data_IF_280939353790
#
_entry.id   IF_280939353790
#
_cell.length_a   1.000
_cell.length_b   1.000
_cell.length_c   1.000
_cell.angle_alpha   90.00
_cell.angle_beta   90.00
_cell.angle_gamma   90.00
#
_symmetry.space_group_name_H-M   'P 1'
#
loop_
_entity.id
_entity.type
_entity.pdbx_description
1 polymer ?
#
# COMPACT_ATOMS: atom_id res chain seq x y z
N UNK A 1 78.86 -6.19 -11.45
CA UNK A 1 80.17 -4.97 -11.95
C UNK A 1 78.94 -3.99 -12.06
N UNK A 2 79.16 -3.49 -10.91
CA UNK A 2 79.95 -1.83 -10.35
C UNK A 2 78.84 -0.68 -10.48
N UNK A 3 78.16 0.13 -10.35
CA UNK A 3 78.62 0.56 -9.14
C UNK A 3 77.41 1.84 -9.17
N UNK A 4 76.77 2.45 -7.80
CA UNK A 4 77.32 2.99 -6.72
C UNK A 4 76.71 4.56 -7.23
N UNK A 5 76.00 5.35 -6.04
CA UNK A 5 76.49 6.33 -5.96
C UNK A 5 75.08 7.36 -5.59
N UNK A 6 75.01 7.71 -3.87
CA UNK A 6 75.36 8.51 -3.01
C UNK A 6 74.92 9.98 -3.43
N UNK A 7 73.66 10.47 -2.45
CA UNK A 7 74.60 11.07 -1.32
C UNK A 7 73.63 11.67 -0.70
N UNK A 8 74.21 11.88 0.56
CA UNK A 8 73.42 12.63 2.00
C UNK A 8 73.53 13.76 2.32
N UNK A 9 72.29 14.47 2.88
CA UNK A 9 72.47 15.71 4.31
C UNK A 9 71.14 16.01 4.53
N UNK A 10 70.79 15.92 5.43
CA UNK A 10 70.92 16.38 7.21
C UNK A 10 70.51 17.63 7.45
N UNK A 11 69.49 17.93 7.99
CA UNK A 11 69.60 18.95 8.83
C UNK A 11 68.01 19.35 9.40
N UNK A 12 67.64 18.87 10.21
CA UNK A 12 66.80 19.17 11.43
C UNK A 12 66.41 20.62 12.41
N UNK A 13 65.68 20.06 13.07
CA UNK A 13 63.94 20.75 13.51
C UNK A 13 64.32 22.18 14.54
N UNK A 14 62.99 22.68 14.05
CA UNK A 14 62.65 23.75 15.77
C UNK A 14 61.41 23.58 15.68
N UNK A 15 61.32 22.91 17.13
CA UNK A 15 60.40 23.17 18.00
C UNK A 15 60.14 24.96 18.82
N UNK A 16 58.78 25.56 18.71
CA UNK A 16 58.75 26.56 19.91
C UNK A 16 57.38 26.19 20.17
N UNK A 17 57.37 26.09 21.88
CA UNK A 17 56.25 25.97 22.43
C UNK A 17 55.61 27.60 23.12
N UNK A 18 54.21 27.74 23.40
CA UNK A 18 53.90 28.63 24.41
C UNK A 18 52.55 28.30 24.49
N UNK A 19 52.14 28.15 25.75
CA UNK A 19 51.71 28.27 27.48
C UNK A 19 50.85 29.01 27.55
N UNK A 20 49.86 28.20 28.45
CA UNK A 20 48.92 28.12 29.17
C UNK A 20 48.32 29.91 29.73
N UNK A 21 46.91 30.06 30.08
CA UNK A 21 46.63 30.91 30.88
C UNK A 21 45.02 30.62 31.44
N UNK A 22 44.93 30.10 32.36
CA UNK A 22 43.39 30.16 33.48
C UNK A 22 43.32 31.46 33.84
N UNK A 23 42.10 31.86 33.68
CA UNK A 23 41.43 33.19 34.29
C UNK A 23 39.76 32.78 35.11
N UNK A 24 39.46 32.75 36.42
CA UNK A 24 38.46 32.09 36.83
C UNK A 24 37.46 33.54 37.68
N UNK A 25 36.73 33.38 37.91
CA UNK A 25 35.53 34.34 38.87
C UNK A 25 34.39 34.75 38.28
N UNK A 26 33.22 34.75 38.97
CA UNK A 26 32.53 34.57 40.22
C UNK A 26 30.87 34.22 39.98
N UNK A 27 30.53 33.68 41.06
CA UNK A 27 28.80 33.50 41.17
C UNK A 27 28.76 34.81 41.63
N UNK A 28 27.20 34.64 41.28
CA UNK A 28 26.19 35.62 42.79
C UNK A 28 24.85 34.75 43.32
N UNK A 29 24.59 34.70 44.23
CA UNK A 29 23.48 33.80 44.59
C UNK A 29 21.99 34.70 44.79
N UNK A 30 20.73 34.62 44.85
CA UNK A 30 19.98 34.39 46.06
C UNK A 30 18.82 33.63 45.55
N UNK A 31 18.56 32.98 46.03
CA UNK A 31 17.60 32.24 47.71
C UNK A 31 16.02 31.87 46.81
N UNK A 32 15.32 30.82 47.69
CA UNK A 32 14.72 30.44 47.93
C UNK A 32 13.41 30.40 49.06
N UNK A 33 12.26 30.58 49.24
CA UNK A 33 11.69 29.46 49.70
C UNK A 33 10.42 28.84 49.45
N UNK A 34 9.97 27.59 49.08
CA UNK A 34 8.80 26.85 49.83
C UNK A 34 8.09 27.58 50.49
N UNK A 35 7.07 26.81 50.37
CA UNK A 35 6.37 26.35 51.32
C UNK A 35 4.94 25.28 50.58
N UNK A 36 4.56 24.05 50.09
CA UNK A 36 3.92 23.39 51.23
C UNK A 36 2.39 23.36 50.55
N UNK A 37 1.53 22.17 50.54
CA UNK A 37 0.26 21.27 50.75
C UNK A 37 -0.88 22.23 50.85
N UNK A 38 -1.64 22.29 50.06
CA UNK A 38 -2.90 21.68 50.70
C UNK A 38 -4.39 21.07 49.52
N UNK A 39 -4.28 19.64 49.89
CA UNK A 39 -5.98 19.02 49.30
C UNK A 39 -6.62 19.70 50.29
N UNK A 40 -7.65 19.78 48.95
CA UNK A 40 -8.97 19.82 49.33
C UNK A 40 -10.35 20.06 48.32
N UNK A 41 -11.47 18.96 48.37
CA UNK A 41 -12.56 19.07 47.46
C UNK A 41 -13.46 20.03 47.66
N UNK A 42 -14.68 20.53 46.71
CA UNK A 42 -16.07 20.95 46.54
C UNK A 42 -16.39 21.08 45.23
N UNK A 43 -17.36 20.35 45.15
CA UNK A 43 -18.07 21.00 43.58
C UNK A 43 -19.04 21.75 43.84
N UNK A 44 -19.36 22.47 42.20
CA UNK A 44 -19.84 23.20 41.68
C UNK A 44 -20.61 23.19 40.75
N UNK A 45 -21.52 22.31 40.06
CA UNK A 45 -22.07 22.43 39.20
C UNK A 45 -22.83 24.21 38.94
N UNK A 46 -22.89 24.55 37.37
CA UNK A 46 -23.47 25.69 37.31
C UNK A 46 -23.13 26.06 36.21
N UNK A 47 -24.37 25.12 35.05
CA UNK A 47 -24.79 25.32 33.85
C UNK A 47 -25.27 26.71 33.82
N UNK A 48 -24.59 27.24 32.78
CA UNK A 48 -25.26 28.37 31.73
C UNK A 48 -25.03 28.49 30.54
N UNK A 49 -25.89 27.66 29.57
CA UNK A 49 -25.49 27.85 28.22
C UNK A 49 -26.50 29.75 27.90
N UNK A 50 -25.53 30.25 27.28
CA UNK A 50 -26.08 30.93 26.01
C UNK A 50 -26.34 30.47 24.43
N UNK A 51 -26.95 29.86 23.55
CA UNK A 51 -26.57 29.79 22.20
C UNK A 51 -26.40 31.29 21.22
N UNK A 52 -26.23 31.44 19.96
CA UNK A 52 -25.70 31.00 19.20
C UNK A 52 -25.06 32.39 18.57
N UNK A 53 -23.84 32.67 18.38
CA UNK A 53 -22.67 33.51 17.34
C UNK A 53 -21.79 32.36 16.15
N UNK A 54 -22.18 33.32 14.91
CA UNK A 54 -21.91 32.58 13.71
C UNK A 54 -20.74 32.93 13.42
N UNK A 55 -19.41 32.56 13.59
CA UNK A 55 -18.44 32.60 12.83
C UNK A 55 -18.05 31.85 12.31
N UNK A 56 -17.64 31.56 10.66
CA UNK A 56 -16.98 30.53 9.93
C UNK A 56 -15.51 30.93 9.81
N UNK A 57 -15.10 30.27 10.23
CA UNK A 57 -13.59 30.23 9.93
C UNK A 57 -12.62 28.18 9.93
N UNK A 58 -12.01 28.13 8.47
CA UNK A 58 -11.49 26.54 7.88
C UNK A 58 -11.02 26.21 9.30
N UNK A 59 -11.93 25.37 9.68
CA UNK A 59 -11.45 23.52 10.21
C UNK A 59 -11.45 23.11 9.19
N UNK A 60 -10.20 22.79 8.31
CA UNK A 60 -10.40 21.39 7.52
C UNK A 60 -9.80 20.14 8.66
N UNK A 61 -10.97 19.39 8.52
CA UNK A 61 -10.75 18.02 9.84
C UNK A 61 -10.08 17.43 8.81
N UNK A 62 -8.86 16.81 9.15
CA UNK A 62 -8.19 15.81 8.78
C UNK A 62 -8.42 14.82 9.22
N UNK A 63 -9.71 14.00 8.80
CA UNK A 63 -10.70 13.16 8.45
C UNK A 63 -10.06 11.86 8.73
N UNK A 64 -9.06 11.47 9.87
CA UNK A 64 -8.37 9.99 10.21
C UNK A 64 -9.77 9.14 10.41
N UNK A 65 -10.27 8.62 9.12
CA UNK A 65 -10.84 7.63 8.67
C UNK A 65 -10.36 6.36 9.02
N UNK A 66 -10.32 5.09 9.94
CA UNK A 66 -9.55 3.89 8.89
C UNK A 66 -10.21 3.42 8.40
N UNK A 67 -8.98 3.32 7.00
CA UNK A 67 -9.44 2.68 5.71
C UNK A 67 -9.48 1.20 5.91
N UNK A 68 -10.39 0.88 4.66
CA UNK A 68 -10.20 -0.63 4.76
C UNK A 68 -9.13 -1.31 4.88
N UNK A 69 -8.46 -2.44 5.87
CA UNK A 69 -6.91 -2.98 5.58
C UNK A 69 -6.35 -2.72 4.27
N UNK A 70 -5.75 -1.93 3.89
CA UNK A 70 -4.31 -2.47 2.61
C UNK A 70 -2.75 -2.38 3.05
N UNK A 71 -2.31 -3.23 2.93
CA UNK A 71 -1.41 -3.43 3.40
C UNK A 71 -1.09 -4.34 4.83
N UNK A 72 -2.33 -4.95 4.95
CA UNK A 72 -1.68 -6.32 5.98
C UNK A 72 -0.51 -7.20 5.17
N UNK A 73 0.69 -7.20 6.08
CA UNK A 73 1.15 -8.45 5.74
C UNK A 73 0.69 -9.51 6.14
N UNK A 74 0.07 -10.48 4.89
CA UNK A 74 0.06 -11.87 5.42
C UNK A 74 1.43 -12.18 6.42
N UNK A 75 0.98 -12.42 7.47
CA UNK A 75 2.56 -12.63 8.53
C UNK A 75 3.05 -13.59 8.24
N UNK A 76 4.25 -13.56 7.29
CA UNK A 76 5.18 -14.75 6.56
C UNK A 76 5.59 -15.96 7.99
N UNK A 77 5.41 -17.02 8.01
CA UNK A 77 5.26 -17.99 9.06
C UNK A 77 6.63 -18.32 9.31
N UNK A 78 7.53 -17.83 8.12
CA UNK A 78 8.77 -18.17 9.05
C UNK A 78 9.72 -17.39 9.46
N UNK A 79 9.18 -15.96 9.56
CA UNK A 79 9.34 -14.75 10.47
C UNK A 79 8.68 -14.45 11.77
N UNK A 80 7.33 -15.34 11.90
CA UNK A 80 6.94 -14.37 13.31
C UNK A 80 7.30 -14.93 14.15
N UNK A 81 8.62 -15.43 14.87
CA UNK A 81 9.12 -15.36 16.40
C UNK A 81 9.96 -14.07 16.18
N UNK A 82 10.04 -12.92 15.11
CA UNK A 82 10.72 -11.77 15.16
C UNK A 82 9.70 -10.82 15.60
N UNK A 83 10.33 -10.40 16.37
CA UNK A 83 9.45 -9.03 17.09
C UNK A 83 9.27 -8.00 15.33
N UNK A 84 8.02 -7.30 15.68
CA UNK A 84 7.42 -6.29 14.93
C UNK A 84 6.38 -5.56 15.59
N UNK A 85 6.49 -3.77 15.49
CA UNK A 85 5.91 -3.11 16.40
C UNK A 85 4.52 -3.17 15.65
N UNK A 86 3.56 -2.85 15.91
CA UNK A 86 2.15 -3.14 15.93
C UNK A 86 1.51 -1.73 16.25
N UNK A 87 1.77 -0.70 16.56
CA UNK A 87 1.26 0.91 17.32
C UNK A 87 1.24 1.36 16.04
N UNK A 88 1.59 1.16 14.68
CA UNK A 88 1.35 1.78 13.64
C UNK A 88 0.05 2.67 13.30
N UNK A 89 -0.58 3.94 13.16
CA UNK A 89 -1.72 4.49 12.77
C UNK A 89 -1.25 4.41 10.83
N UNK A 90 -2.09 3.78 10.18
CA UNK A 90 -1.78 3.11 8.75
C UNK A 90 -2.71 4.55 8.17
N UNK A 91 -1.87 5.33 7.28
CA UNK A 91 -2.65 6.42 6.73
C UNK A 91 -2.30 6.56 5.25
N UNK A 92 -3.30 6.74 4.66
CA UNK A 92 -3.14 7.17 3.17
C UNK A 92 -2.23 8.44 2.67
N UNK A 93 -1.23 8.65 2.00
CA UNK A 93 -0.67 9.80 1.21
C UNK A 93 -1.73 10.52 0.10
N UNK A 94 -1.75 11.77 0.48
CA UNK A 94 -1.98 12.59 -0.71
C UNK A 94 -1.09 11.90 -2.08
N UNK A 95 -1.54 11.94 -2.93
CA UNK A 95 -0.62 11.45 -4.07
C UNK A 95 -0.63 12.11 -4.95
N UNK A 96 0.23 12.50 -5.79
CA UNK A 96 0.55 14.03 -6.79
C UNK A 96 1.73 13.56 -7.77
N UNK A 97 0.83 13.66 -9.34
CA UNK A 97 2.15 13.16 -10.11
C UNK A 97 2.92 14.55 -11.07
N UNK A 98 4.00 14.48 -11.16
CA UNK A 98 4.79 15.66 -11.47
C UNK A 98 5.99 14.90 -12.56
N UNK A 99 5.65 15.36 -14.13
CA UNK A 99 6.91 15.17 -15.29
C UNK A 99 6.70 13.62 -15.12
N UNK A 100 5.31 13.05 -14.67
CA UNK A 100 5.52 11.33 -14.70
C UNK A 100 6.26 10.38 -13.46
N UNK A 101 6.61 11.59 -12.40
CA UNK A 101 7.03 11.00 -11.21
C UNK A 101 6.01 11.25 -10.29
N UNK A 102 5.44 10.40 -9.12
CA UNK A 102 4.45 9.85 -8.26
C UNK A 102 5.56 10.37 -7.28
N UNK A 103 4.84 12.13 -6.75
CA UNK A 103 4.84 12.05 -5.22
C UNK A 103 3.61 11.70 -4.02
N UNK A 104 4.55 11.39 -2.81
CA UNK A 104 3.54 11.54 -1.82
C UNK A 104 3.79 12.46 -1.05
N UNK A 105 3.23 12.44 -0.24
CA UNK A 105 2.84 13.90 0.84
C UNK A 105 1.65 13.03 2.14
N UNK A 106 2.44 13.30 3.50
CA UNK A 106 1.46 13.74 4.44
C UNK A 106 1.59 14.68 5.20
N UNK A 107 0.52 15.12 6.14
CA UNK A 107 0.86 15.90 6.92
C UNK A 107 0.15 15.15 8.13
N UNK A 108 0.69 15.08 9.16
CA UNK A 108 0.93 14.34 10.38
C UNK A 108 1.09 15.13 11.99
N UNK A 109 0.30 15.44 12.65
CA UNK A 109 0.36 15.67 13.88
C UNK A 109 1.06 14.64 14.91
N UNK A 110 1.74 15.03 16.35
CA UNK A 110 2.74 13.90 16.88
C UNK A 110 2.32 12.26 16.73
N UNK A 111 2.74 10.88 16.27
CA UNK A 111 2.43 10.35 16.09
C UNK A 111 2.99 9.02 15.82
N UNK A 112 2.99 7.57 15.92
CA UNK A 112 3.50 6.42 14.94
C UNK A 112 2.73 6.34 13.72
N UNK A 113 3.18 6.37 12.40
CA UNK A 113 2.39 6.46 10.94
C UNK A 113 2.74 5.14 10.32
N UNK A 114 2.04 4.65 9.53
CA UNK A 114 2.70 3.99 8.15
C UNK A 114 1.84 4.47 7.01
N UNK A 115 2.39 4.56 6.04
CA UNK A 115 1.75 4.87 4.74
C UNK A 115 1.06 3.22 4.91
N UNK A 116 0.03 3.22 4.23
CA UNK A 116 -0.72 1.71 3.17
C UNK A 116 0.06 1.82 1.84
N UNK A 117 0.41 3.10 1.12
CA UNK A 117 0.76 2.56 -0.56
C UNK A 117 2.36 2.33 -0.41
N UNK A 118 3.20 2.83 0.26
CA UNK A 118 4.90 2.45 0.73
C UNK A 118 5.36 1.52 1.29
N UNK A 119 4.35 0.94 2.45
CA UNK A 119 4.85 1.03 3.79
C UNK A 119 5.68 1.64 4.61
N UNK A 120 6.35 2.83 3.95
CA UNK A 120 6.85 3.35 5.21
C UNK A 120 6.32 4.45 6.68
N UNK A 121 7.35 3.58 7.64
CA UNK A 121 6.68 4.05 8.76
C UNK A 121 7.68 5.39 9.40
N UNK A 122 6.86 6.41 10.17
CA UNK A 122 7.45 7.13 10.81
C UNK A 122 6.91 7.76 12.19
N UNK A 123 7.67 7.98 13.11
CA UNK A 123 7.56 8.32 14.31
C UNK A 123 7.97 9.71 14.31
N UNK A 124 7.11 11.15 15.14
CA UNK A 124 7.43 12.67 15.12
C UNK A 124 6.88 12.86 16.53
N UNK A 125 7.38 14.00 17.03
CA UNK A 125 7.29 13.99 17.96
C UNK A 125 6.24 15.51 17.99
N UNK A 126 5.49 15.95 17.24
CA UNK A 126 5.74 17.23 16.83
C UNK A 126 4.64 17.15 15.00
N UNK A 127 3.89 18.06 14.94
CA UNK A 127 2.99 18.59 13.51
C UNK A 127 4.56 18.16 12.46
N UNK A 128 4.21 17.68 11.60
CA UNK A 128 5.00 17.15 10.44
C UNK A 128 4.11 17.60 9.02
N UNK A 129 5.33 17.68 8.08
CA UNK A 129 4.66 17.68 6.75
C UNK A 129 5.78 17.09 6.18
N UNK A 130 5.98 16.03 5.88
CA UNK A 130 6.10 15.07 4.99
C UNK A 130 6.57 14.67 3.37
N UNK A 131 7.24 14.52 2.65
CA UNK A 131 6.88 14.37 1.19
C UNK A 131 8.20 13.29 0.52
N UNK A 132 8.14 12.77 0.41
CA UNK A 132 8.60 11.72 -0.03
C UNK A 132 8.34 11.00 -1.74
N UNK A 133 9.31 10.65 -2.22
CA UNK A 133 8.97 9.93 -3.39
C UNK A 133 10.37 8.43 -3.53
N UNK A 134 9.62 7.82 -4.54
CA UNK A 134 10.48 6.73 -5.18
C UNK A 134 11.19 6.97 -6.55
N UNK A 135 12.92 6.46 -6.03
CA UNK A 135 13.78 6.86 -6.98
C UNK A 135 14.55 5.75 -7.87
N UNK A 136 15.03 5.58 -9.25
CA UNK A 136 15.58 5.08 -9.94
C UNK A 136 16.92 4.59 -9.38
N UNK A 137 16.94 3.11 -8.88
CA UNK A 137 18.25 2.94 -8.63
C UNK A 137 19.37 2.51 -10.05
N UNK A 138 18.81 2.55 -10.86
CA UNK A 138 19.88 2.43 -12.29
C UNK A 138 21.10 3.43 -11.98
N UNK A 139 21.23 4.74 -11.84
CA UNK A 139 22.39 5.57 -11.47
C UNK A 139 22.94 4.82 -10.29
N UNK A 140 22.45 4.30 -9.52
CA UNK A 140 23.81 3.96 -8.38
C UNK A 140 23.62 2.21 -8.76
N UNK A 141 23.56 1.28 -9.98
CA UNK A 141 23.44 -0.08 -9.99
C UNK A 141 25.07 -0.21 -10.11
N UNK A 142 26.22 0.63 -10.60
CA UNK A 142 27.54 0.30 -10.92
C UNK A 142 28.07 0.51 -9.44
N UNK A 143 27.99 1.59 -8.59
CA UNK A 143 28.11 2.05 -7.01
C UNK A 143 27.95 1.02 -6.72
N UNK A 144 26.93 0.97 -6.53
CA UNK A 144 27.28 -0.25 -4.84
C UNK A 144 27.41 -2.06 -5.86
N UNK A 145 27.83 -1.84 -6.91
CA UNK A 145 28.95 -3.13 -7.16
C UNK A 145 30.29 -3.35 -7.05
N UNK A 146 30.84 -1.46 -6.89
CA UNK A 146 31.66 -1.33 -7.00
C UNK A 146 32.25 -1.61 -4.92
N UNK A 147 31.07 -0.75 -4.11
CA UNK A 147 30.88 -1.05 -2.95
C UNK A 147 30.40 -2.70 -2.18
N UNK A 148 30.35 -3.50 -3.29
CA UNK A 148 29.57 -4.65 -3.05
C UNK A 148 28.52 -5.09 -1.77
N UNK A 149 27.86 -4.26 -2.33
CA UNK A 149 26.68 -4.33 -2.20
C UNK A 149 25.25 -4.69 -3.19
N UNK A 150 23.93 -4.87 -2.33
CA UNK A 150 23.20 -4.72 -3.28
C UNK A 150 21.47 -3.80 -2.88
N UNK A 151 20.45 -3.85 -3.76
CA UNK A 151 19.40 -3.31 -2.75
C UNK A 151 18.72 -4.17 -1.63
N UNK A 152 18.37 -3.93 -0.40
CA UNK A 152 17.60 -4.02 0.73
C UNK A 152 16.16 -3.77 0.52
N UNK A 153 15.66 -2.76 -0.09
CA UNK A 153 14.35 -2.12 -0.30
C UNK A 153 14.09 -1.22 -1.43
N UNK A 154 13.36 -0.35 -1.25
CA UNK A 154 12.86 0.90 -2.64
C UNK A 154 13.84 2.15 -2.04
N UNK A 155 14.77 2.94 -3.14
CA UNK A 155 15.26 4.10 -2.72
C UNK A 155 14.13 5.26 -2.45
N UNK A 156 13.82 6.11 -1.59
CA UNK A 156 13.01 7.00 -1.02
C UNK A 156 13.85 8.19 -1.13
N UNK A 157 13.47 9.04 -2.00
CA UNK A 157 13.67 10.57 -1.67
C UNK A 157 13.09 11.11 -0.55
N UNK A 158 13.49 10.99 0.42
CA UNK A 158 12.94 11.89 1.82
C UNK A 158 12.88 13.66 1.31
N UNK A 159 11.83 14.25 1.93
CA UNK A 159 11.93 15.53 2.53
C UNK A 159 10.80 16.34 3.31
N UNK A 160 11.61 17.04 4.24
CA UNK A 160 10.71 17.51 5.22
C UNK A 160 10.27 18.95 4.62
N UNK A 161 8.86 19.47 4.80
CA UNK A 161 8.45 20.57 4.48
C UNK A 161 8.39 21.35 5.41
N UNK A 162 7.78 20.49 6.99
CA UNK A 162 7.97 21.48 7.98
C UNK A 162 8.45 20.04 9.22
N UNK A 163 8.85 20.56 10.26
CA UNK A 163 9.39 19.81 11.32
C UNK A 163 10.15 18.53 11.09
N UNK A 164 10.70 17.48 11.97
CA UNK A 164 11.29 17.04 12.05
C UNK A 164 11.28 15.57 12.39
N UNK A 165 11.53 13.94 11.91
CA UNK A 165 11.10 13.15 12.14
C UNK A 165 12.22 12.41 13.24
N UNK A 166 11.46 11.92 14.38
CA UNK A 166 12.12 11.13 14.69
C UNK A 166 12.98 9.73 14.68
N UNK A 167 11.94 9.08 13.98
CA UNK A 167 12.20 7.48 13.15
C UNK A 167 11.70 7.42 12.14
N UNK A 168 12.22 6.79 11.40
CA UNK A 168 12.03 6.66 9.95
C UNK A 168 12.62 4.71 10.07
N UNK A 169 11.37 4.43 9.58
CA UNK A 169 11.59 2.86 8.79
C UNK A 169 11.15 2.55 7.99
N UNK A 170 12.31 1.85 7.00
CA UNK A 170 12.41 1.94 5.41
C UNK A 170 12.75 0.70 5.39
N UNK A 171 11.64 0.34 4.28
CA UNK A 171 11.11 -0.99 4.16
C UNK A 171 12.26 -1.97 3.77
N UNK A 172 12.23 -3.36 3.77
CA UNK A 172 12.87 -4.38 3.22
C UNK A 172 12.56 -5.47 2.94
N UNK A 173 12.86 -6.53 1.83
CA UNK A 173 12.36 -6.99 1.60
C UNK A 173 12.91 -8.78 1.92
N UNK A 174 14.01 -8.78 2.62
CA UNK A 174 14.64 -9.67 3.59
C UNK A 174 13.34 -10.24 4.59
N UNK A 175 13.43 -11.92 4.81
CA UNK A 175 13.14 -12.41 5.58
C UNK A 175 14.32 -12.69 6.70
N UNK A 176 14.34 -12.52 7.97
CA UNK A 176 15.22 -12.63 8.97
C UNK A 176 14.78 -13.48 9.78
N UNK A 177 13.94 -14.79 8.94
CA UNK A 177 13.20 -16.04 10.06
C UNK A 177 14.07 -17.32 9.99
N UNK A 178 14.54 -17.35 9.09
CA UNK A 178 15.54 -18.60 8.73
C UNK A 178 17.33 -18.49 9.34
N UNK A 179 17.50 -17.00 9.23
CA UNK A 179 18.96 -16.29 9.39
C UNK A 179 18.70 -14.97 10.06
N UNK A 180 18.41 -14.33 11.18
CA UNK A 180 18.64 -13.61 11.46
C UNK A 180 19.89 -12.71 11.96
N UNK A 181 21.28 -13.23 11.65
CA UNK A 181 22.11 -12.61 11.85
C UNK A 181 22.29 -11.59 10.60
N UNK A 182 21.59 -11.93 9.27
CA UNK A 182 21.33 -10.94 8.00
C UNK A 182 21.35 -9.48 8.56
N UNK A 183 20.99 -8.96 9.62
CA UNK A 183 20.51 -7.37 10.11
C UNK A 183 21.65 -6.96 9.88
N UNK A 184 22.52 -7.97 10.33
CA UNK A 184 24.39 -7.12 10.74
C UNK A 184 24.88 -6.75 8.81
N UNK A 185 24.66 -7.16 8.38
CA UNK A 185 25.10 -6.97 6.71
C UNK A 185 23.67 -6.16 5.87
N UNK A 186 22.97 -5.70 6.34
CA UNK A 186 22.39 -4.42 6.65
C UNK A 186 22.41 -3.10 6.67
N UNK A 187 22.93 -2.42 5.50
CA UNK A 187 23.32 -0.60 6.04
C UNK A 187 22.36 -0.08 5.14
N UNK A 188 22.66 1.24 5.75
CA UNK A 188 21.71 2.41 5.35
C UNK A 188 22.34 3.41 4.29
N UNK A 189 22.27 3.25 3.02
CA UNK A 189 22.60 4.16 1.78
C UNK A 189 22.12 5.63 1.96
N UNK A 190 22.62 6.78 1.78
CA UNK A 190 22.20 7.74 1.90
C UNK A 190 23.01 8.25 0.55
N UNK A 191 22.34 9.15 -0.22
CA UNK A 191 22.82 9.26 -1.46
C UNK A 191 22.66 11.24 -1.30
N UNK A 192 23.74 11.81 -1.39
CA UNK A 192 24.07 12.93 -1.39
C UNK A 192 24.46 14.04 -2.70
N UNK A 193 24.57 15.22 -2.42
CA UNK A 193 24.84 16.11 -3.70
C UNK A 193 25.97 15.39 -4.17
N UNK A 194 27.36 15.15 -3.21
CA UNK A 194 28.50 15.04 -3.68
C UNK A 194 28.90 13.40 -3.79
N UNK A 195 28.28 12.47 -3.00
CA UNK A 195 28.25 11.18 -3.27
C UNK A 195 27.43 10.06 -2.31
N UNK A 196 28.16 9.33 -2.14
CA UNK A 196 26.71 8.05 -1.35
C UNK A 196 27.56 7.88 0.24
N UNK A 197 26.75 7.74 0.95
CA UNK A 197 27.56 7.36 2.86
C UNK A 197 26.52 6.29 2.89
N UNK A 198 27.72 5.51 3.74
CA UNK A 198 26.86 4.14 4.08
C UNK A 198 26.36 4.66 6.29
N UNK A 199 25.56 3.93 6.69
CA UNK A 199 25.44 4.35 7.56
C UNK A 199 24.84 2.77 8.31
N UNK A 200 25.42 2.48 9.74
CA UNK A 200 24.98 1.26 10.66
C UNK A 200 23.45 1.45 10.72
N UNK A 201 22.79 0.06 10.38
CA UNK A 201 21.22 0.58 10.98
C UNK A 201 20.50 0.25 12.61
N UNK A 202 19.96 1.18 12.76
CA UNK A 202 19.70 1.23 14.22
C UNK A 202 19.12 -0.25 14.51
N UNK A 203 18.15 -0.40 13.85
CA UNK A 203 17.30 -1.68 14.52
C UNK A 203 16.81 -2.56 13.62
N UNK A 204 16.70 -3.54 13.12
CA UNK A 204 16.42 -4.21 11.96
C UNK A 204 14.81 -5.57 12.41
N UNK A 205 13.66 -4.88 11.89
CA UNK A 205 12.62 -5.28 12.13
C UNK A 205 12.16 -6.62 11.41
N UNK A 206 10.38 -7.13 11.34
CA UNK A 206 10.60 -8.02 10.69
C UNK A 206 10.63 -7.40 8.58
N UNK A 207 10.42 -6.13 8.54
CA UNK A 207 9.88 -5.71 7.21
C UNK A 207 10.79 -4.30 7.36
N UNK A 208 11.15 -3.60 8.28
CA UNK A 208 11.87 -2.62 7.95
C UNK A 208 13.26 -2.37 8.97
N UNK A 209 14.32 -1.34 8.44
CA UNK A 209 15.34 -0.75 9.08
C UNK A 209 14.72 0.37 9.53
N UNK A 210 15.25 0.73 11.08
CA UNK A 210 14.95 1.61 11.46
C UNK A 210 16.34 2.76 11.21
N UNK A 211 15.81 3.83 11.48
CA UNK A 211 16.75 5.15 11.33
C UNK A 211 16.69 6.03 12.33
N UNK A 212 17.50 6.74 13.24
CA UNK A 212 17.44 7.71 13.60
C UNK A 212 17.03 9.10 13.31
N UNK A 213 16.19 10.11 13.24
CA UNK A 213 16.56 11.88 13.27
C UNK A 213 17.21 11.59 11.77
N UNK A 214 16.13 11.27 10.54
CA UNK A 214 16.72 11.29 9.40
C UNK A 214 17.47 12.51 9.13
N UNK A 215 18.14 12.81 8.05
CA UNK A 215 17.69 14.19 7.38
C UNK A 215 16.77 14.38 6.10
N UNK A 216 16.71 15.57 5.21
CA UNK A 216 16.06 15.18 3.90
C UNK A 216 17.40 14.82 3.00
N UNK A 217 17.25 13.21 2.53
CA UNK A 217 18.30 12.81 1.64
C UNK A 217 17.46 11.59 0.96
N UNK A 218 17.95 11.41 -0.16
CA UNK A 218 17.16 10.33 -0.79
C UNK A 218 18.02 8.85 0.24
N UNK A 219 17.09 8.30 0.52
CA UNK A 219 17.79 6.64 1.50
C UNK A 219 17.62 5.43 1.00
N UNK A 220 17.85 4.25 1.12
CA UNK A 220 17.46 3.43 1.40
C UNK A 220 18.32 2.34 2.42
N UNK A 221 17.90 0.75 2.53
CA UNK A 221 18.63 -0.28 2.83
C UNK A 221 19.14 -0.83 1.93
N UNK A 222 20.07 -1.03 2.30
CA UNK A 222 21.56 -2.02 1.11
C UNK A 222 21.34 -3.50 2.29
N UNK A 223 22.35 -4.24 1.08
CA UNK A 223 22.19 -5.41 1.86
C UNK A 223 23.55 -5.86 1.10
N UNK A 224 24.29 -6.63 2.15
CA UNK A 224 25.53 -6.59 1.69
C UNK A 224 25.77 -7.98 0.25
N UNK A 225 26.47 -8.22 -0.75
CA UNK A 225 26.31 -8.58 -1.80
C UNK A 225 26.64 -10.27 -1.92
N UNK A 226 27.70 -10.69 -0.74
CA UNK A 226 27.78 -12.09 -0.89
C UNK A 226 26.60 -12.53 0.16
N UNK A 227 26.24 -11.89 1.50
CA UNK A 227 25.06 -12.58 2.13
C UNK A 227 23.81 -12.52 1.13
N UNK A 228 23.76 -11.50 -0.05
CA UNK A 228 22.49 -11.89 -1.06
C UNK A 228 22.57 -13.12 -1.81
N UNK A 229 23.23 -13.61 -2.17
CA UNK A 229 23.20 -14.76 -2.87
C UNK A 229 22.31 -16.34 -2.61
N UNK A 230 22.16 -16.28 -0.96
CA UNK A 230 20.91 -17.04 -0.11
C UNK A 230 20.42 -16.71 0.65
N UNK A 231 20.06 -15.82 0.53
CA UNK A 231 18.92 -15.04 1.43
C UNK A 231 17.63 -15.48 1.10
N UNK A 232 16.51 -15.51 2.41
CA UNK A 232 15.41 -15.81 2.20
C UNK A 232 14.50 -14.58 2.16
N UNK A 233 13.43 -14.57 1.34
CA UNK A 233 12.93 -13.01 1.10
C UNK A 233 11.34 -12.71 0.85
N UNK A 234 10.51 -11.76 1.50
CA UNK A 234 9.27 -11.60 1.31
C UNK A 234 9.27 -11.22 -0.10
N UNK A 235 7.91 -11.88 -0.60
CA UNK A 235 7.47 -11.80 -1.99
C UNK A 235 6.08 -11.36 -2.28
N UNK A 236 5.93 -10.97 -3.25
CA UNK A 236 4.45 -10.30 -3.65
C UNK A 236 3.88 -11.24 -5.31
N UNK A 237 2.72 -11.83 -5.32
CA UNK A 237 2.69 -12.35 -6.58
C UNK A 237 1.29 -11.59 -6.92
N UNK A 238 1.42 -10.90 -8.63
CA UNK A 238 0.68 -10.34 -9.22
C UNK A 238 0.43 -10.31 -10.49
N UNK A 239 -0.80 -10.82 -10.55
CA UNK A 239 -1.79 -11.40 -11.95
C UNK A 239 -2.00 -10.31 -12.69
N UNK A 240 -1.64 -9.90 -14.01
CA UNK A 240 -2.36 -9.52 -14.86
C UNK A 240 -3.19 -10.26 -15.81
N UNK A 241 -4.81 -10.09 -15.57
CA UNK A 241 -5.90 -11.15 -16.93
C UNK A 241 -6.36 -10.45 -17.38
N UNK A 242 -6.67 -10.86 -19.21
CA UNK A 242 -7.31 -10.57 -19.95
C UNK A 242 -8.02 -11.57 -20.27
N UNK A 243 -9.70 -11.48 -21.10
CA UNK A 243 -10.63 -12.00 -21.27
C UNK A 243 -10.54 -12.09 -22.68
N UNK A 244 -10.14 -13.12 -23.97
CA UNK A 244 -10.67 -12.84 -24.87
C UNK A 244 -11.55 -13.81 -25.54
N UNK A 245 -13.24 -13.64 -25.44
CA UNK A 245 -14.41 -14.47 -26.07
C UNK A 245 -14.10 -15.59 -25.60
N UNK A 246 -13.33 -16.72 -26.25
CA UNK A 246 -13.11 -18.20 -25.53
C UNK A 246 -11.99 -18.36 -25.30
N UNK A 247 -10.98 -17.45 -25.01
CA UNK A 247 -9.41 -17.74 -24.03
C UNK A 247 -9.77 -16.48 -23.31
N UNK A 248 -8.46 -16.88 -21.82
CA UNK A 248 -8.12 -15.98 -21.25
C UNK A 248 -6.49 -16.36 -20.86
N UNK A 249 -6.19 -14.68 -20.99
CA UNK A 249 -4.55 -14.61 -21.23
C UNK A 249 -4.16 -13.75 -19.83
N UNK A 250 -3.35 -14.72 -19.36
CA UNK A 250 -2.69 -14.44 -18.38
C UNK A 250 -1.00 -13.92 -18.03
N UNK A 251 -0.64 -13.04 -17.05
CA UNK A 251 0.42 -12.77 -16.86
C UNK A 251 1.09 -12.68 -15.31
N UNK A 252 1.72 -13.87 -14.64
CA UNK A 252 2.09 -13.62 -13.24
C UNK A 252 3.41 -13.11 -12.93
N UNK A 253 3.58 -12.00 -12.44
CA UNK A 253 4.74 -11.73 -11.81
C UNK A 253 4.91 -11.94 -10.35
N UNK A 254 6.15 -12.65 -10.06
CA UNK A 254 6.77 -13.08 -8.64
C UNK A 254 7.69 -11.78 -8.14
N UNK A 255 7.31 -10.87 -7.44
CA UNK A 255 8.39 -9.81 -7.07
C UNK A 255 8.43 -9.94 -5.77
N UNK A 256 9.48 -8.94 -5.33
CA UNK A 256 10.19 -9.18 -4.34
C UNK A 256 9.04 -7.84 -3.54
N UNK A 257 8.82 -8.25 -2.23
CA UNK A 257 8.64 -7.22 -1.81
C UNK A 257 8.85 -5.60 -1.39
N UNK A 258 8.59 -4.72 -2.73
CA UNK A 258 9.70 -3.85 -2.63
C UNK A 258 8.69 -3.16 -3.98
N UNK A 259 8.31 -1.51 -3.33
CA UNK A 259 7.20 -0.25 -3.97
C UNK A 259 7.69 -0.52 -5.02
N UNK A 260 9.02 -0.35 -5.47
CA UNK A 260 9.98 -0.07 -6.87
C UNK A 260 9.70 -0.96 -7.92
N UNK A 261 9.48 -2.34 -7.78
CA UNK A 261 9.53 -3.18 -8.59
C UNK A 261 7.59 -3.38 -8.89
N UNK A 262 6.80 -3.11 -7.92
CA UNK A 262 5.30 -2.88 -8.26
C UNK A 262 5.25 -1.78 -9.30
N UNK A 263 6.20 -1.12 -8.85
CA UNK A 263 5.54 0.40 -9.81
C UNK A 263 6.23 0.51 -11.10
N UNK A 264 7.46 -0.33 -11.51
CA UNK A 264 8.21 -1.22 -12.58
C UNK A 264 7.38 -1.86 -13.41
N UNK A 265 6.87 -3.10 -12.63
CA UNK A 265 5.89 -4.20 -13.79
C UNK A 265 4.54 -3.16 -13.97
N UNK A 266 3.83 -2.14 -13.12
CA UNK A 266 2.84 -1.35 -13.50
C UNK A 266 2.85 -0.51 -14.55
N UNK A 267 4.12 0.37 -14.86
CA UNK A 267 5.09 0.85 -16.60
C UNK A 267 4.57 -0.07 -17.09
N UNK A 268 4.88 -1.54 -17.24
CA UNK A 268 5.49 -1.80 -18.39
C UNK A 268 3.54 -2.61 -18.71
N UNK A 269 3.28 -2.84 -18.10
CA UNK A 269 2.14 -3.23 -18.31
C UNK A 269 0.67 -2.19 -18.30
N UNK A 270 1.00 -0.75 -18.49
CA UNK A 270 0.41 -0.13 -18.74
C UNK A 270 -0.57 -0.07 -20.27
N UNK A 271 0.18 -0.48 -21.22
CA UNK A 271 -0.15 -0.71 -21.94
C UNK A 271 -1.42 -2.03 -22.31
N UNK A 272 -0.82 -2.58 -21.69
CA UNK A 272 -1.47 -4.45 -22.02
C UNK A 272 -3.14 -3.82 -21.15
N UNK A 273 -2.86 -3.20 -19.81
CA UNK A 273 -4.14 -2.71 -19.09
C UNK A 273 -4.88 -1.93 -20.33
N UNK A 274 -4.72 -0.86 -20.70
CA UNK A 274 -5.39 -0.55 -22.35
C UNK A 274 -5.95 -1.34 -23.14
N UNK A 275 -5.73 -1.97 -23.33
CA UNK A 275 -5.75 -3.74 -23.96
C UNK A 275 -7.19 -4.09 -23.46
N UNK A 276 -7.27 -4.33 -22.29
CA UNK A 276 -8.66 -4.89 -21.69
C UNK A 276 -7.41 -5.53 -20.13
N UNK A 277 -6.62 -5.66 -20.16
CA UNK A 277 -6.19 -6.23 -19.01
C UNK A 277 -6.42 -5.96 -17.57
N UNK A 278 -7.00 -6.75 -16.85
CA UNK A 278 -6.99 -6.55 -15.20
C UNK A 278 -5.85 -6.66 -14.42
N UNK A 279 -5.64 -5.92 -13.44
CA UNK A 279 -4.50 -6.35 -12.29
C UNK A 279 -5.50 -6.87 -11.22
N UNK A 280 -4.79 -7.99 -10.66
CA UNK A 280 -4.97 -8.71 -9.40
C UNK A 280 -3.79 -8.90 -8.45
N UNK A 281 -3.95 -8.21 -7.34
CA UNK A 281 -3.00 -8.39 -6.20
C UNK A 281 -3.35 -9.84 -6.07
N UNK A 282 -2.62 -11.01 -5.67
CA UNK A 282 -2.79 -12.17 -4.96
C UNK A 282 -2.49 -11.84 -3.76
N UNK A 283 -2.53 -13.30 -2.73
CA UNK A 283 -2.50 -13.33 -1.69
C UNK A 283 -0.79 -13.38 -2.09
N UNK A 284 0.09 -13.17 -0.51
CA UNK A 284 1.62 -13.63 -0.71
C UNK A 284 2.06 -15.12 0.01
N UNK A 285 3.27 -15.43 -0.90
CA UNK A 285 3.51 -16.31 -0.23
C UNK A 285 3.42 -16.77 1.52
N UNK A 286 3.15 -18.18 1.80
CA UNK A 286 2.42 -18.28 3.82
C UNK A 286 4.18 -17.73 4.41
N UNK A 287 5.20 -17.65 3.78
CA UNK A 287 6.93 -17.99 4.48
C UNK A 287 7.31 -17.43 2.86
N UNK A 288 8.60 -17.23 3.62
CA UNK A 288 9.45 -16.66 2.58
C UNK A 288 10.13 -17.35 1.55
N UNK A 289 10.55 -16.84 0.47
CA UNK A 289 11.09 -17.83 -0.84
C UNK A 289 12.63 -17.42 -0.76
N UNK A 290 13.20 -18.27 -1.55
CA UNK A 290 14.86 -18.51 -1.67
C UNK A 290 15.16 -17.68 -2.63
N UNK A 291 15.86 -16.62 -2.39
CA UNK A 291 16.21 -15.16 -4.03
C UNK A 291 17.22 -16.61 -4.71
N UNK A 292 16.79 -16.33 -5.97
CA UNK A 292 17.67 -17.02 -7.05
C UNK A 292 17.28 -18.41 -7.70
N UNK A 293 15.98 -18.82 -7.08
CA UNK A 293 15.31 -19.92 -6.33
C UNK A 293 14.51 -20.28 -8.09
N UNK A 294 14.29 -21.17 -8.43
CA UNK A 294 12.99 -21.66 -9.47
C UNK A 294 12.60 -21.96 -9.18
N UNK A 295 10.91 -21.63 -9.50
CA UNK A 295 9.27 -22.30 -8.98
C UNK A 295 8.58 -22.06 -10.10
N UNK A 296 7.90 -23.30 -10.67
CA UNK A 296 7.02 -24.01 -11.73
C UNK A 296 5.60 -23.50 -11.10
N UNK A 297 4.94 -22.71 -12.17
CA UNK A 297 3.43 -22.50 -11.79
C UNK A 297 2.76 -23.54 -12.67
N UNK A 298 2.03 -24.03 -11.51
CA UNK A 298 1.34 -25.41 -11.93
C UNK A 298 -0.93 -24.15 -12.22
N UNK A 299 -1.33 -24.72 -13.08
CA UNK A 299 -2.43 -24.44 -13.64
C UNK A 299 -2.85 -25.49 -14.52
N UNK A 300 -4.18 -26.55 -13.46
CA UNK A 300 -4.83 -27.43 -14.01
C UNK A 300 -5.49 -27.30 -15.41
N UNK A 301 -5.94 -26.14 -15.65
CA UNK A 301 -6.87 -25.53 -16.86
C UNK A 301 -5.92 -24.84 -18.06
N UNK A 302 -4.53 -24.77 -17.38
CA UNK A 302 -3.92 -24.32 -18.77
C UNK A 302 -3.78 -24.84 -19.82
N UNK A 303 -3.82 -24.27 -20.96
CA UNK A 303 -3.22 -25.66 -22.47
C UNK A 303 -1.93 -25.15 -22.07
N UNK A 304 -1.17 -23.84 -21.80
CA UNK A 304 -0.01 -23.53 -22.19
C UNK A 304 0.69 -22.30 -20.94
N UNK A 305 1.67 -22.72 -20.52
CA UNK A 305 2.57 -22.14 -19.50
C UNK A 305 3.93 -21.59 -20.24
N UNK A 306 4.46 -20.41 -20.43
CA UNK A 306 5.38 -19.79 -20.81
C UNK A 306 6.13 -19.13 -20.58
N UNK A 307 7.65 -18.73 -19.33
CA UNK A 307 8.16 -20.33 -19.29
C UNK A 307 7.43 -21.18 -18.53
N UNK A 308 7.72 -22.19 -17.90
CA UNK A 308 7.42 -23.49 -17.32
C UNK A 308 7.83 -23.32 -16.12
N UNK A 309 9.08 -22.94 -15.89
CA UNK A 309 9.91 -22.34 -14.75
C UNK A 309 9.98 -21.03 -14.49
N UNK A 310 10.03 -19.61 -13.83
CA UNK A 310 9.95 -18.14 -13.13
C UNK A 310 11.67 -18.70 -12.08
N UNK A 311 11.99 -17.52 -12.44
CA UNK A 311 13.02 -17.75 -10.91
C UNK A 311 12.70 -16.02 -10.48
N UNK A 312 13.14 -16.10 -9.51
CA UNK A 312 12.67 -15.04 -8.24
C UNK A 312 13.81 -14.70 -7.99
N UNK A 313 14.17 -13.06 -8.85
CA UNK A 313 15.64 -12.62 -9.08
C UNK A 313 15.62 -11.21 -8.50
N UNK A 314 16.57 -11.04 -8.15
CA UNK A 314 16.94 -9.73 -7.72
C UNK A 314 16.66 -8.83 -7.96
N UNK A 315 16.43 -7.46 -7.01
CA UNK A 315 15.93 -6.47 -7.07
C UNK A 315 16.33 -5.35 -8.32
N UNK A 316 17.57 -5.53 -8.50
CA UNK A 316 17.85 -4.92 -9.83
C UNK A 316 17.92 -5.42 -11.08
N UNK A 317 16.78 -6.14 -11.20
CA UNK A 317 16.90 -7.30 -12.28
C UNK A 317 15.13 -6.87 -13.27
N UNK A 318 14.55 -7.14 -14.01
CA UNK A 318 13.34 -7.29 -14.71
C UNK A 318 12.66 -8.38 -13.59
N UNK A 319 11.96 -8.45 -12.78
CA UNK A 319 10.98 -9.01 -12.07
C UNK A 319 10.38 -10.68 -13.43
N UNK A 320 10.41 -11.64 -12.81
CA UNK A 320 10.18 -12.73 -14.17
C UNK A 320 8.51 -12.91 -13.94
N UNK A 321 8.13 -13.52 -15.13
CA UNK A 321 6.95 -13.29 -15.49
C UNK A 321 6.79 -14.94 -16.17
N UNK A 322 5.56 -15.26 -15.82
CA UNK A 322 4.93 -16.42 -16.67
C UNK A 322 3.86 -15.89 -17.25
N UNK A 323 3.51 -16.40 -18.85
CA UNK A 323 2.54 -16.32 -19.47
C UNK A 323 1.59 -17.94 -19.54
N UNK A 324 0.48 -17.55 -19.25
CA UNK A 324 -0.82 -18.36 -19.20
C UNK A 324 -1.50 -18.23 -20.28
N UNK A 325 -1.99 -19.14 -21.22
CA UNK A 325 -3.11 -19.29 -21.87
C UNK A 325 -4.14 -20.36 -21.16
N UNK A 326 -5.27 -20.23 -21.54
CA UNK A 326 -6.48 -21.44 -20.89
C UNK A 326 -7.26 -20.58 -21.92
N UNK A 327 -8.47 -22.02 -22.05
CA UNK A 327 -9.71 -21.98 -22.51
C UNK A 327 -10.89 -20.96 -21.58
N UNK A 328 -11.97 -20.27 -21.74
CA UNK A 328 -12.93 -18.99 -20.76
C UNK A 328 -13.64 -19.91 -20.75
N UNK A 329 -13.22 -21.06 -19.75
CA UNK A 329 -14.96 -22.41 -19.08
C UNK A 329 -15.43 -21.76 -18.41
N UNK A 330 -15.36 -20.63 -17.40
CA UNK A 330 -16.78 -19.67 -16.75
C UNK A 330 -16.09 -20.35 -14.99
N UNK A 331 -14.98 -20.99 -14.81
CA UNK A 331 -14.83 -21.92 -13.65
C UNK A 331 -13.71 -20.62 -12.51
N UNK A 332 -13.24 -21.13 -11.79
CA UNK A 332 -12.11 -20.54 -10.74
C UNK A 332 -10.85 -20.81 -11.35
N UNK A 333 -10.28 -19.71 -11.05
CA UNK A 333 -8.17 -20.26 -11.79
C UNK A 333 -7.35 -20.35 -9.87
N UNK A 334 -7.41 -21.73 -10.26
CA UNK A 334 -6.50 -22.12 -9.49
C UNK A 334 -5.05 -22.38 -9.49
N UNK A 335 -4.04 -21.42 -8.75
CA UNK A 335 -2.68 -21.23 -9.51
C UNK A 335 -2.02 -21.68 -8.24
N UNK A 336 -0.66 -22.34 -8.30
CA UNK A 336 -0.11 -23.18 -7.81
C UNK A 336 1.41 -22.61 -7.83
N UNK A 337 2.01 -22.60 -6.99
CA UNK A 337 3.79 -22.18 -7.07
C UNK A 337 4.53 -23.34 -6.41
N UNK A 338 5.36 -24.28 -7.31
CA UNK A 338 6.32 -25.18 -6.66
C UNK A 338 8.20 -24.84 -6.60
N UNK A 339 7.97 -25.34 -5.80
CA UNK A 339 9.85 -24.72 -5.50
C UNK A 339 10.28 -25.84 -6.11
N UNK A 340 11.47 -25.66 -6.57
CA UNK A 340 12.59 -26.54 -6.85
C UNK A 340 12.65 -28.15 -6.01
N UNK A 341 12.08 -27.96 -4.77
CA UNK A 341 12.04 -29.10 -3.87
C UNK A 341 10.62 -29.95 -4.31
N UNK A 342 10.30 -29.59 -4.84
CA UNK A 342 8.61 -30.82 -5.46
C UNK A 342 7.41 -30.10 -4.67
N UNK A 343 7.45 -29.10 -3.67
CA UNK A 343 6.84 -28.54 -2.58
C UNK A 343 6.01 -27.31 -3.13
N UNK A 344 4.63 -27.61 -2.99
CA UNK A 344 3.75 -26.21 -3.13
C UNK A 344 4.01 -25.11 -2.29
N UNK A 345 4.69 -23.85 -2.38
CA UNK A 345 5.16 -22.71 -1.77
C UNK A 345 4.06 -21.85 -1.96
N UNK A 346 3.38 -21.81 -2.48
CA UNK A 346 1.69 -20.80 -2.76
C UNK A 346 0.56 -21.62 -3.47
N UNK A 347 0.08 -20.91 -2.97
CA UNK A 347 -1.53 -21.46 -3.61
C UNK A 347 -2.31 -20.40 -3.85
N UNK A 348 -3.71 -20.01 -4.81
CA UNK A 348 -4.40 -18.62 -4.75
C UNK A 348 -5.54 -18.88 -6.07
N UNK A 349 -6.67 -17.83 -5.49
CA UNK A 349 -7.40 -18.61 -6.73
C UNK A 349 -8.30 -17.49 -6.81
N UNK A 350 -8.48 -16.95 -8.50
CA UNK A 350 -8.81 -15.83 -8.97
C UNK A 350 -10.53 -16.38 -8.87
N UNK A 351 -11.44 -15.77 -8.65
CA UNK A 351 -13.29 -16.24 -8.69
C UNK A 351 -13.07 -15.63 -10.16
N UNK A 352 -14.03 -16.93 -10.75
CA UNK A 352 -14.36 -16.14 -11.95
C UNK A 352 -15.52 -15.33 -12.24
N UNK A 353 -15.97 -14.73 -11.40
CA UNK A 353 -17.13 -13.70 -10.88
C UNK A 353 -15.61 -12.36 -10.84
N UNK A 354 -14.69 -12.24 -11.09
CA UNK A 354 -14.07 -11.32 -10.89
C UNK A 354 -13.67 -10.82 -12.25
N UNK A 355 -13.47 -11.86 -12.80
CA UNK A 355 -12.83 -11.62 -14.31
C UNK A 355 -13.66 -12.03 -15.33
N UNK A 356 -15.34 -12.64 -15.08
CA UNK A 356 -16.24 -12.93 -16.34
C UNK A 356 -17.13 -11.54 -15.87
N UNK A 357 -16.84 -10.66 -16.82
CA UNK A 357 -18.06 -9.37 -17.28
C UNK A 357 -18.97 -10.03 -17.76
N UNK A 358 -20.39 -9.64 -17.32
CA UNK A 358 -21.55 -10.59 -18.39
C UNK A 358 -21.30 -9.40 -19.66
N UNK A 359 -21.09 -9.71 -20.58
CA UNK A 359 -21.49 -9.62 -22.05
C UNK A 359 -21.75 -10.21 -22.48
N UNK A 360 -23.22 -10.35 -21.99
CA UNK A 360 -24.20 -11.16 -22.78
C UNK A 360 -24.28 -10.40 -24.66
N UNK A 361 -23.70 -10.45 -25.34
CA UNK A 361 -24.35 -9.66 -26.31
C UNK A 361 -25.23 -10.54 -27.04
N UNK A 362 -26.52 -9.82 -27.09
CA UNK A 362 -27.93 -10.07 -27.97
C UNK A 362 -27.63 -10.84 -28.80
N UNK A 363 -28.06 -12.09 -29.00
CA UNK A 363 -28.22 -12.98 -30.29
C UNK A 363 -29.68 -13.62 -29.95
N UNK A 364 -30.19 -12.89 -30.16
CA UNK A 364 -32.07 -13.18 -29.83
C UNK A 364 -32.93 -14.32 -31.46
N UNK A 365 -33.44 -15.30 -31.11
CA UNK A 365 -34.16 -15.98 -31.79
C UNK A 365 -33.90 -16.93 -32.20
N UNK A 366 -34.65 -18.31 -31.51
CA UNK A 366 -35.64 -19.25 -31.44
C UNK A 366 -34.86 -20.67 -31.68
N UNK A 367 -36.07 -21.52 -30.56
CA UNK A 367 -36.93 -21.24 -30.30
C UNK A 367 -36.79 -22.88 -29.11
N UNK A 368 -38.37 -23.03 -28.59
CA UNK A 368 -39.55 -24.27 -27.84
C UNK A 368 -38.35 -25.51 -27.28
N UNK A 369 -38.23 -25.75 -25.84
CA UNK A 369 -39.09 -26.83 -25.31
C UNK A 369 -38.44 -27.60 -24.37
N UNK A 370 -38.77 -27.85 -23.00
CA UNK A 370 -38.32 -28.62 -21.65
C UNK A 370 -37.40 -27.49 -20.44
N UNK A 371 -38.04 -27.65 -19.25
CA UNK A 371 -37.70 -26.73 -18.33
C UNK A 371 -36.18 -27.28 -17.57
N UNK A 372 -35.65 -26.40 -17.21
CA UNK A 372 -35.21 -26.66 -15.92
C UNK A 372 -35.57 -25.47 -14.43
N UNK A 373 -35.31 -25.81 -13.72
CA UNK A 373 -35.10 -25.63 -12.38
C UNK A 373 -34.46 -23.97 -11.71
N UNK A 374 -34.97 -22.84 -10.94
CA UNK A 374 -34.70 -22.34 -9.72
C UNK A 374 -33.42 -21.36 -10.40
N UNK A 375 -33.95 -20.36 -11.23
CA UNK A 375 -33.13 -19.14 -11.44
C UNK A 375 -32.49 -18.73 -10.22
N UNK A 376 -31.12 -18.49 -10.71
CA UNK A 376 -30.66 -17.63 -9.50
C UNK A 376 -30.90 -16.00 -9.34
N UNK A 377 -32.26 -15.52 -9.30
CA UNK A 377 -32.99 -14.36 -9.08
C UNK A 377 -33.09 -13.79 -7.61
N UNK A 378 -32.26 -14.07 -7.30
CA UNK A 378 -32.07 -13.53 -5.50
C UNK A 378 -30.54 -12.80 -5.39
N UNK A 379 -29.67 -12.90 -6.29
CA UNK A 379 -28.65 -12.32 -6.29
C UNK A 379 -28.44 -10.45 -6.31
N UNK A 380 -28.72 -9.69 -7.18
CA UNK A 380 -28.71 -8.24 -6.88
C UNK A 380 -29.40 -7.72 -6.04
N UNK A 381 -30.75 -8.06 -5.55
CA UNK A 381 -31.01 -8.04 -4.31
C UNK A 381 -30.96 -8.07 -3.11
N UNK A 382 -30.41 -8.60 -2.68
CA UNK A 382 -29.49 -9.59 -1.76
C UNK A 382 -27.91 -8.73 -1.93
N UNK A 383 -27.49 -7.97 -3.28
CA UNK A 383 -25.83 -7.03 -3.22
C UNK A 383 -26.55 -5.79 -2.91
N UNK A 384 -27.33 -5.62 -3.33
CA UNK A 384 -28.56 -4.24 -3.01
C UNK A 384 -28.85 -3.88 -1.40
N UNK A 385 -29.19 -4.84 -0.78
CA UNK A 385 -29.37 -5.24 1.01
C UNK A 385 -28.00 -5.06 1.37
N UNK A 386 -27.33 -5.77 0.93
CA UNK A 386 -25.63 -6.19 1.72
C UNK A 386 -25.29 -4.53 1.78
N UNK A 387 -24.99 -3.65 0.64
CA UNK A 387 -24.41 -2.62 0.81
C UNK A 387 -25.60 -1.01 1.31
N UNK A 388 -26.76 -1.56 1.61
CA UNK A 388 -27.39 -0.70 2.15
C UNK A 388 -27.09 0.00 3.20
N UNK A 389 -26.65 -0.14 3.76
CA UNK A 389 -26.10 0.34 5.51
C UNK A 389 -24.91 1.51 5.04
N UNK A 390 -23.83 1.34 3.81
CA UNK A 390 -23.06 2.18 3.31
C UNK A 390 -23.52 3.14 2.26
N UNK A 391 -24.07 2.58 1.73
CA UNK A 391 -25.36 3.57 0.80
C UNK A 391 -25.62 4.71 1.58
N UNK A 392 -25.99 4.99 2.59
CA UNK A 392 -26.86 5.38 3.29
C UNK A 392 -25.65 6.36 4.22
N UNK A 393 -24.54 5.63 4.48
CA UNK A 393 -24.05 6.63 5.20
C UNK A 393 -23.01 8.19 4.17
N UNK A 394 -22.41 6.89 3.16
CA UNK A 394 -21.51 7.26 1.98
C UNK A 394 -22.22 8.61 0.97
N UNK A 395 -23.86 8.41 0.44
CA UNK A 395 -24.16 8.67 -0.33
C UNK A 395 -24.40 10.40 -0.51
N UNK A 396 -23.98 11.30 -1.44
CA UNK A 396 -24.14 12.56 -0.77
C UNK A 396 -25.56 13.05 -1.57
N UNK A 397 -25.83 14.31 -1.01
CA UNK A 397 -26.92 14.86 -1.40
C UNK A 397 -27.34 15.04 -2.56
N UNK A 398 -26.34 15.64 -3.74
CA UNK A 398 -26.43 15.23 -4.96
C UNK A 398 -26.38 14.50 -5.70
N UNK A 399 -25.74 13.59 -5.54
CA UNK A 399 -25.85 12.27 -6.18
C UNK A 399 -27.28 11.42 -5.99
N UNK A 400 -27.54 11.44 -4.70
CA UNK A 400 -28.92 10.99 -4.43
C UNK A 400 -30.46 11.67 -4.95
N UNK A 401 -30.08 13.04 -5.64
CA UNK A 401 -31.18 13.77 -6.45
C UNK A 401 -31.20 13.44 -7.87
N UNK A 402 -30.07 13.41 -8.29
CA UNK A 402 -29.00 12.78 -9.42
C UNK A 402 -30.24 11.21 -9.87
N UNK A 403 -30.00 10.30 -8.51
CA UNK A 403 -30.25 9.18 -8.43
C UNK A 403 -31.62 9.10 -8.52
N UNK A 404 -32.62 9.59 -7.74
CA UNK A 404 -33.74 9.99 -8.00
C UNK A 404 -34.31 10.14 -9.26
N UNK A 405 -33.58 10.92 -10.28
CA UNK A 405 -33.99 11.68 -11.35
C UNK A 405 -33.95 10.57 -12.50
N UNK A 406 -32.74 9.64 -12.69
CA UNK A 406 -32.47 8.35 -13.25
C UNK A 406 -33.56 7.66 -13.09
N UNK A 407 -33.78 6.87 -11.98
CA UNK A 407 -34.56 6.36 -11.30
C UNK A 407 -35.76 6.83 -11.91
N UNK A 408 -36.66 7.67 -11.95
CA UNK A 408 -37.85 8.32 -12.47
C UNK A 408 -37.88 7.86 -13.94
N UNK A 409 -36.57 8.76 -14.76
CA UNK A 409 -36.56 8.43 -15.78
C UNK A 409 -36.58 6.73 -16.26
N UNK A 410 -35.62 5.96 -15.79
CA UNK A 410 -36.26 4.72 -16.11
C UNK A 410 -37.37 4.02 -15.86
N UNK A 411 -38.01 4.48 -14.81
CA UNK A 411 -39.56 3.85 -15.04
C UNK A 411 -39.71 3.02 -13.84
N UNK A 412 -38.66 3.22 -13.10
CA UNK A 412 -38.48 2.64 -11.26
C UNK A 412 -39.25 3.32 -10.11
N UNK A 413 -39.30 4.34 -10.34
CA UNK A 413 -40.28 4.91 -9.63
C UNK A 413 -41.02 6.30 -10.33
N UNK A 414 -42.25 6.64 -9.86
CA UNK A 414 -43.49 7.53 -10.29
C UNK A 414 -43.53 8.69 -9.71
N UNK A 415 -44.24 9.06 -10.51
CA UNK A 415 -43.79 10.86 -10.23
C UNK A 415 -44.23 11.55 -8.84
N UNK A 416 -45.19 10.50 -8.13
CA UNK A 416 -45.92 10.66 -7.18
C UNK A 416 -44.88 10.21 -5.64
N UNK A 417 -44.19 8.96 -5.86
CA UNK A 417 -43.34 8.50 -5.36
C UNK A 417 -41.68 9.18 -5.24
N UNK A 418 -41.63 9.84 -6.70
CA UNK A 418 -40.67 11.21 -6.59
C UNK A 418 -40.71 11.89 -5.68
N UNK A 419 -41.86 13.14 -5.87
CA UNK A 419 -42.25 13.79 -5.08
C UNK A 419 -42.33 13.80 -3.64
N UNK A 420 -42.44 12.17 -2.86
CA UNK A 420 -42.61 11.86 -1.85
C UNK A 420 -41.14 11.96 -1.14
N UNK A 421 -40.28 11.54 -1.51
CA UNK A 421 -39.24 11.21 -1.44
C UNK A 421 -38.15 13.12 -1.22
N UNK A 422 -38.80 14.00 -2.27
CA UNK A 422 -38.19 14.83 -2.47
C UNK A 422 -38.19 15.98 -0.97
N UNK A 423 -39.17 15.77 -0.18
CA UNK A 423 -39.40 16.33 0.58
C UNK A 423 -38.46 16.33 1.91
N UNK A 424 -37.96 15.05 2.04
CA UNK A 424 -37.02 14.53 3.07
C UNK A 424 -35.94 15.59 3.51
N UNK A 425 -35.49 16.20 4.43
CA UNK A 425 -34.60 17.12 4.32
C UNK A 425 -33.59 16.52 4.66
N UNK A 426 -33.73 15.37 5.78
CA UNK A 426 -32.41 14.46 6.38
C UNK A 426 -32.06 13.75 5.53
N UNK A 427 -30.67 13.83 4.50
CA UNK A 427 -29.94 13.13 3.68
C UNK A 427 -29.79 11.77 3.67
N UNK A 428 -29.77 11.26 5.18
CA UNK A 428 -29.26 9.69 5.56
C UNK A 428 -30.95 9.20 5.54
N UNK A 429 -32.01 9.77 6.14
CA UNK A 429 -33.61 9.31 5.58
C UNK A 429 -33.63 9.37 4.55
N UNK A 430 -33.53 10.10 3.53
CA UNK A 430 -33.55 10.20 2.21
C UNK A 430 -32.90 9.02 1.09
N UNK A 431 -31.71 9.22 1.89
CA UNK A 431 -31.26 7.38 1.03
C UNK A 431 -31.52 6.64 1.49
N UNK A 432 -32.05 6.39 2.80
CA UNK A 432 -32.97 4.95 3.33
C UNK A 432 -34.22 4.78 2.11
N UNK A 433 -35.00 5.69 2.38
CA UNK A 433 -36.54 5.37 2.08
C UNK A 433 -36.08 5.47 0.09
N UNK A 434 -35.28 6.10 -0.43
CA UNK A 434 -34.87 5.85 -2.19
C UNK A 434 -34.39 4.12 -2.37
N UNK A 435 -33.83 3.64 -1.33
CA UNK A 435 -32.72 2.27 -1.38
C UNK A 435 -34.01 1.25 -1.28
N UNK A 436 -34.90 1.23 -0.27
CA UNK A 436 -35.67 0.27 0.15
C UNK A 436 -37.24 0.36 -0.94
N UNK A 437 -37.10 2.00 -1.21
CA UNK A 437 -38.55 1.57 -2.03
C UNK A 437 -37.97 0.88 -3.07
N UNK A 438 -36.80 1.19 -3.76
CA UNK A 438 -35.93 -0.15 -5.13
C UNK A 438 -36.19 -1.27 -4.57
N UNK A 439 -35.48 -1.47 -3.17
CA UNK A 439 -35.59 -3.27 -3.01
C UNK A 439 -36.83 -3.59 -3.08
N UNK A 440 -38.29 -2.98 -2.45
CA UNK A 440 -39.32 -3.66 -2.61
C UNK A 440 -39.94 -3.86 -3.81
N UNK A 441 -40.05 -2.73 -4.86
CA UNK A 441 -40.07 -3.15 -6.40
C UNK A 441 -38.98 -4.42 -7.26
N UNK A 442 -38.52 -5.07 -6.73
CA UNK A 442 -37.81 -6.16 -7.14
C UNK A 442 -36.62 -6.29 -7.78
N UNK A 443 -36.01 -7.29 -8.44
CA UNK A 443 -34.61 -7.23 -8.44
C UNK A 443 -34.20 -6.69 -9.87
N UNK A 444 -34.80 -6.57 -10.48
CA UNK A 444 -35.06 -5.62 -12.10
C UNK A 444 -34.65 -4.30 -11.21
N UNK A 445 -35.75 -3.79 -10.35
CA UNK A 445 -35.00 -2.12 -9.98
C UNK A 445 -33.99 -2.32 -9.28
N UNK A 446 -33.14 -3.15 -8.75
CA UNK A 446 -32.25 -3.20 -7.75
C UNK A 446 -30.82 -3.50 -9.01
N UNK A 447 -31.05 -3.60 -9.86
CA UNK A 447 -29.80 -3.51 -11.03
C UNK A 447 -29.83 -2.68 -11.91
N UNK A 448 -31.37 -2.06 -12.19
CA UNK A 448 -30.98 -0.29 -12.87
C UNK A 448 -30.39 0.35 -11.48
N UNK A 449 -30.54 0.19 -10.27
CA UNK A 449 -30.44 1.25 -9.42
C UNK A 449 -28.52 1.39 -9.38
N UNK A 450 -28.35 0.22 -9.39
CA UNK A 450 -27.31 -0.53 -9.22
C UNK A 450 -26.30 0.47 -10.29
N UNK A 451 -26.48 0.10 -11.82
CA UNK A 451 -26.27 0.53 -12.98
C UNK A 451 -25.87 2.20 -13.10
N UNK A 452 -26.92 2.33 -12.62
CA UNK A 452 -27.41 4.08 -12.34
C UNK A 452 -26.48 4.68 -11.41
N UNK A 453 -25.88 4.13 -10.43
CA UNK A 453 -25.15 4.46 -9.37
C UNK A 453 -23.57 4.35 -10.09
N UNK A 454 -23.72 3.08 -10.46
CA UNK A 454 -21.84 3.12 -11.19
C UNK A 454 -21.94 4.69 -11.80
N UNK A 455 -22.83 4.44 -12.97
CA UNK A 455 -22.94 5.86 -14.42
C UNK A 455 -22.99 7.11 -13.43
N UNK A 456 -23.52 7.27 -12.15
CA UNK A 456 -23.25 8.82 -11.73
C UNK A 456 -22.37 8.88 -10.76
N UNK A 457 -21.83 7.59 -9.97
CA UNK A 457 -21.01 7.73 -9.24
C UNK A 457 -19.95 6.57 -9.03
N UNK A 458 -19.05 6.14 -10.62
CA UNK A 458 -18.12 5.32 -10.40
C UNK A 458 -17.45 4.68 -9.12
N UNK A 459 -17.06 5.81 -8.02
CA UNK A 459 -16.28 5.82 -7.17
C UNK A 459 -16.87 5.28 -5.84
N UNK A 460 -18.35 5.86 -5.82
CA UNK A 460 -19.14 4.95 -4.85
C UNK A 460 -19.70 3.96 -4.87
N UNK A 461 -20.02 3.86 -6.22
CA UNK A 461 -20.62 2.37 -6.98
C UNK A 461 -19.23 1.22 -6.22
N UNK A 462 -17.80 1.27 -6.69
CA UNK A 462 -16.57 0.33 -6.34
C UNK A 462 -16.34 0.87 -5.22
N UNK A 463 -16.86 1.28 -3.95
CA UNK A 463 -16.26 1.84 -2.66
C UNK A 463 -17.32 0.75 -1.85
N UNK A 464 -18.75 0.66 -2.62
CA UNK A 464 -19.93 -0.15 -1.48
C UNK A 464 -19.68 -1.44 -2.60
N UNK A 465 -19.16 -1.45 -3.71
CA UNK A 465 -18.48 -3.10 -4.22
C UNK A 465 -17.55 -3.96 -2.97
N UNK A 466 -16.83 -2.93 -2.62
CA UNK A 466 -15.73 -3.53 -1.79
C UNK A 466 -16.05 -4.16 -0.56
N UNK A 467 -17.39 -3.39 -0.05
CA UNK A 467 -18.12 -3.89 1.36
C UNK A 467 -18.89 -5.15 1.24
N UNK A 468 -19.25 -5.60 0.00
CA UNK A 468 -20.66 -6.41 0.25
C UNK A 468 -20.19 -7.66 0.38
N UNK A 469 -18.54 -8.26 -0.17
CA UNK A 469 -17.52 -9.09 -0.29
C UNK A 469 -17.31 -9.69 1.47
N UNK A 470 -17.54 -9.26 2.88
CA UNK A 470 -17.14 -9.40 3.92
C UNK A 470 -18.41 -9.75 4.38
N UNK A 471 -19.34 -10.55 4.77
CA UNK A 471 -19.70 -11.62 5.63
C UNK A 471 -19.45 -12.80 5.48
N UNK A 472 -18.78 -13.06 6.38
CA UNK A 472 -19.09 -14.62 7.06
C UNK A 472 -20.15 -15.42 7.15
N UNK A 473 -20.87 -16.25 7.34
CA UNK A 473 -21.59 -16.88 7.96
C UNK A 473 -20.51 -18.28 8.65
#
# INVERSE_FOLDING_TARGET
>A
MSLSGESEERGTASKRRYSEREERAKASKNILPQDTSSTKDHGGECCIKPGPEDTRDHGGESCIKPGPEKWIPQSCKTCDHIEDSTHWLQIEPLTSTVQGVTMFRHRTPKGSYECTVSGLRWLCERDVILKYHLRNWEPYSQLLKDMRYTQGGPLLDITMELGELEEVHLPHFVCLGTNPSLRNEMKILHVEEHGVSLEEVHEVTRFHAKILHPKSSSVSVVLNKIACWNVDVHCDVILYLAVKRSTVISRLYLLLRNSSQKEAVQDREKNQVSQGYSEFLLSSPNGSLKLNNWFALKNPLSTSINPEKIQLLPADTTPSCCKMIMGNTGVDIEMELIGDDERTVWKSVVSKDQYITDTHSTSAVLGAGRPPERSLTGSTKLQLRSVRTEFVKRVSRPVLNELLDGLLQHTVINQEEMESVKVIAERAEKARDIIDMVLRKGTESCSRMINLLREIDPYLWSMLQINSVGVPT
#
